data_IF_132012444094
#
_entry.id   IF_132012444094
#
_cell.length_a   1.000
_cell.length_b   1.000
_cell.length_c   1.000
_cell.angle_alpha   90.00
_cell.angle_beta   90.00
_cell.angle_gamma   90.00
#
_symmetry.space_group_name_H-M   'P 1'
#
loop_
_entity.id
_entity.type
_entity.pdbx_description
1 polymer ?
#
# COMPACT_ATOMS: atom_id res chain seq x y z
N UNK A 1 53.73 66.83 -20.95
CA UNK A 1 53.72 65.64 -22.29
C UNK A 1 53.30 64.42 -21.27
N UNK A 2 54.06 64.03 -19.81
CA UNK A 2 54.03 63.02 -19.47
C UNK A 2 52.13 62.67 -18.83
N UNK A 3 51.85 63.96 -18.35
CA UNK A 3 50.16 63.76 -17.81
C UNK A 3 49.32 62.91 -18.60
N UNK A 4 49.32 63.74 -19.94
CA UNK A 4 48.09 63.64 -21.37
C UNK A 4 48.32 62.06 -21.82
N UNK A 5 49.72 61.28 -21.95
CA UNK A 5 50.12 59.73 -22.37
C UNK A 5 49.18 59.00 -21.16
N UNK A 6 49.54 59.74 -19.63
CA UNK A 6 49.12 58.56 -18.51
C UNK A 6 47.30 58.55 -18.57
N UNK A 7 46.87 59.47 -18.78
CA UNK A 7 45.54 59.64 -18.98
C UNK A 7 44.67 58.80 -19.76
N UNK A 8 45.59 58.51 -21.35
CA UNK A 8 44.57 58.45 -22.33
C UNK A 8 45.30 56.57 -22.48
N UNK A 9 46.52 56.23 -21.78
CA UNK A 9 46.50 54.80 -21.06
C UNK A 9 45.80 54.16 -20.10
N UNK A 10 45.45 55.22 -19.32
CA UNK A 10 44.55 54.94 -18.08
C UNK A 10 42.73 54.43 -18.95
N UNK A 11 42.22 55.67 -20.15
CA UNK A 11 40.92 55.63 -20.35
C UNK A 11 41.36 53.91 -21.49
N UNK A 12 41.95 53.55 -22.30
CA UNK A 12 42.59 52.31 -23.00
C UNK A 12 42.43 50.73 -21.94
N UNK A 13 42.40 51.14 -20.86
CA UNK A 13 42.75 49.82 -19.91
C UNK A 13 41.06 50.05 -19.40
N UNK A 14 40.34 51.33 -19.40
CA UNK A 14 38.79 50.99 -18.69
C UNK A 14 38.10 50.65 -19.66
N UNK A 15 38.44 50.89 -21.02
CA UNK A 15 37.19 50.72 -22.11
C UNK A 15 37.46 49.02 -22.46
N UNK A 16 38.71 48.54 -21.69
CA UNK A 16 39.29 47.15 -22.37
C UNK A 16 38.72 46.40 -21.28
N UNK A 17 38.51 46.39 -20.09
CA UNK A 17 37.86 46.02 -19.03
C UNK A 17 35.77 45.93 -18.77
N UNK A 18 35.74 47.28 -19.66
CA UNK A 18 34.29 47.30 -19.57
C UNK A 18 33.70 46.71 -20.80
N UNK A 19 34.92 46.44 -21.92
CA UNK A 19 34.22 45.55 -22.92
C UNK A 19 34.47 43.69 -22.63
N UNK A 20 35.45 43.47 -21.87
CA UNK A 20 35.05 42.15 -21.30
C UNK A 20 34.29 42.06 -20.06
N UNK A 21 33.29 42.59 -19.47
CA UNK A 21 32.57 42.39 -18.43
C UNK A 21 31.65 42.36 -18.94
N UNK A 22 31.40 43.03 -20.38
CA UNK A 22 29.81 43.03 -21.32
C UNK A 22 30.02 41.42 -21.38
N UNK A 23 30.99 40.88 -22.32
CA UNK A 23 30.87 40.10 -23.19
C UNK A 23 30.75 38.58 -22.07
N UNK A 24 31.03 39.15 -21.05
CA UNK A 24 30.69 37.78 -19.54
C UNK A 24 29.91 37.75 -19.28
N UNK A 25 29.09 38.82 -19.19
CA UNK A 25 27.46 38.78 -18.91
C UNK A 25 26.62 38.28 -19.71
N UNK A 26 27.39 38.76 -21.03
CA UNK A 26 26.30 37.92 -22.20
C UNK A 26 26.83 36.57 -22.23
N UNK A 27 27.48 36.24 -22.03
CA UNK A 27 27.87 34.54 -21.88
C UNK A 27 27.28 33.55 -20.96
N UNK A 28 27.12 34.68 -19.22
CA UNK A 28 26.28 34.27 -18.55
C UNK A 28 24.91 34.01 -18.67
N UNK A 29 24.10 35.19 -19.61
CA UNK A 29 22.72 35.36 -19.87
C UNK A 29 22.76 34.24 -20.64
N UNK A 30 23.16 33.51 -21.78
CA UNK A 30 23.49 32.63 -22.85
C UNK A 30 23.30 31.41 -22.05
N UNK A 31 24.39 31.07 -21.01
CA UNK A 31 24.34 29.42 -20.29
C UNK A 31 23.51 29.79 -19.57
N UNK A 32 22.41 30.44 -18.73
CA UNK A 32 21.76 30.58 -17.78
C UNK A 32 20.21 30.17 -19.09
N UNK A 33 19.95 30.99 -20.04
CA UNK A 33 18.41 30.42 -20.98
C UNK A 33 19.07 29.26 -21.50
N UNK A 34 20.38 28.45 -21.51
CA UNK A 34 20.27 27.17 -22.32
C UNK A 34 20.13 26.04 -21.25
N UNK A 35 20.39 26.54 -20.14
CA UNK A 35 19.92 25.72 -18.72
C UNK A 35 18.48 25.44 -18.66
N UNK A 36 17.75 26.95 -18.41
CA UNK A 36 16.43 26.83 -18.56
C UNK A 36 15.67 25.98 -19.70
N UNK A 37 16.38 26.16 -20.82
CA UNK A 37 15.50 25.39 -22.12
C UNK A 37 15.80 24.65 -21.56
N UNK A 38 16.81 23.54 -21.49
CA UNK A 38 17.14 22.02 -21.03
C UNK A 38 15.99 21.64 -19.95
N UNK A 39 16.00 22.50 -18.52
CA UNK A 39 15.16 22.40 -17.78
C UNK A 39 13.48 22.13 -18.66
N UNK A 40 13.26 22.97 -18.98
CA UNK A 40 11.91 22.48 -19.76
C UNK A 40 11.78 21.40 -20.43
N UNK A 41 12.93 20.99 -21.09
CA UNK A 41 12.22 19.77 -22.23
C UNK A 41 12.69 18.61 -21.31
N UNK A 42 13.07 18.37 -20.22
CA UNK A 42 13.20 17.75 -19.21
C UNK A 42 11.94 17.16 -18.43
N UNK A 43 11.54 18.38 -17.80
CA UNK A 43 9.99 18.71 -17.15
C UNK A 43 9.07 18.16 -18.63
N UNK A 44 8.90 18.32 -19.90
CA UNK A 44 7.85 17.91 -20.74
C UNK A 44 8.49 16.41 -21.22
N UNK A 45 9.51 16.29 -21.31
CA UNK A 45 9.67 14.79 -21.89
C UNK A 45 8.95 13.87 -20.03
N UNK A 46 9.54 14.25 -18.96
CA UNK A 46 9.18 13.37 -17.58
C UNK A 46 7.40 13.30 -17.49
N UNK A 47 6.65 14.29 -18.28
CA UNK A 47 5.03 14.34 -18.00
C UNK A 47 4.29 13.65 -18.92
N UNK A 48 5.45 13.25 -20.58
CA UNK A 48 4.50 12.79 -21.75
C UNK A 48 5.15 10.89 -21.49
N UNK A 49 5.76 10.99 -20.72
CA UNK A 49 6.05 9.65 -19.96
C UNK A 49 5.28 9.25 -18.65
N UNK A 50 4.93 10.05 -18.06
CA UNK A 50 3.87 9.47 -17.31
C UNK A 50 2.73 9.32 -17.35
N UNK A 51 2.15 10.42 -18.60
CA UNK A 51 0.63 10.28 -19.23
C UNK A 51 1.01 8.40 -19.92
N UNK A 52 2.34 8.21 -20.80
CA UNK A 52 1.99 7.24 -21.56
C UNK A 52 2.03 6.22 -20.34
N UNK A 53 2.53 6.11 -19.19
CA UNK A 53 2.61 4.83 -18.10
C UNK A 53 1.00 5.04 -17.11
N UNK A 54 0.47 6.01 -16.96
CA UNK A 54 -0.99 5.79 -16.95
C UNK A 54 -1.88 5.58 -17.82
N UNK A 55 -2.12 5.80 -19.06
CA UNK A 55 -2.89 4.95 -19.94
C UNK A 55 -2.30 3.30 -20.14
N UNK A 56 -1.34 3.08 -20.14
CA UNK A 56 -1.08 1.29 -19.74
C UNK A 56 -1.17 1.03 -18.54
N UNK A 57 -1.22 1.14 -17.68
CA UNK A 57 -2.15 0.91 -16.27
C UNK A 57 -3.17 1.12 -16.40
N UNK A 58 -4.39 1.97 -16.83
CA UNK A 58 -5.61 2.06 -17.08
C UNK A 58 -5.97 1.12 -17.83
N UNK A 59 -5.29 0.67 -19.08
CA UNK A 59 -5.91 -0.13 -20.42
C UNK A 59 -5.09 -1.64 -19.60
N UNK A 60 -4.55 -1.96 -18.63
CA UNK A 60 -3.87 -3.36 -17.64
C UNK A 60 -5.16 -3.37 -16.65
N UNK A 61 -5.59 -2.36 -15.90
CA UNK A 61 -6.69 -2.50 -14.91
C UNK A 61 -8.11 -2.63 -15.27
N UNK A 62 -8.10 -2.37 -16.46
CA UNK A 62 -9.73 -2.78 -17.48
C UNK A 62 -9.70 -3.91 -17.80
N UNK A 63 -8.30 -4.19 -17.92
CA UNK A 63 -8.52 -5.99 -18.50
C UNK A 63 -8.22 -6.54 -17.44
N UNK A 64 -8.00 -6.81 -16.71
CA UNK A 64 -8.33 -6.87 -15.10
C UNK A 64 -9.61 -7.18 -14.41
N UNK A 65 -10.07 -6.04 -14.24
CA UNK A 65 -11.41 -6.11 -13.82
C UNK A 65 -12.34 -6.70 -15.08
N UNK A 66 -12.34 -6.66 -15.97
CA UNK A 66 -12.76 -7.34 -17.06
C UNK A 66 -12.89 -8.76 -17.21
N UNK A 67 -11.55 -9.45 -16.68
CA UNK A 67 -11.36 -10.59 -15.98
C UNK A 67 -11.91 -11.06 -15.13
N UNK A 68 -11.82 -10.48 -14.06
CA UNK A 68 -11.88 -10.42 -12.58
C UNK A 68 -14.11 -10.54 -13.29
N UNK A 69 -14.77 -9.55 -13.73
CA UNK A 69 -16.36 -9.36 -14.47
C UNK A 69 -16.31 -11.01 -14.73
N UNK A 70 -15.88 -11.37 -15.64
CA UNK A 70 -15.68 -12.74 -16.67
C UNK A 70 -15.62 -13.96 -15.34
N UNK A 71 -14.86 -14.16 -14.64
CA UNK A 71 -14.53 -15.08 -13.55
C UNK A 71 -16.16 -15.07 -12.77
N UNK A 72 -16.57 -13.49 -12.42
CA UNK A 72 -17.91 -13.62 -11.61
C UNK A 72 -18.73 -14.17 -12.06
N UNK A 73 -19.28 -13.81 -13.44
CA UNK A 73 -19.88 -14.49 -14.71
C UNK A 73 -20.14 -16.19 -14.80
N UNK A 74 -18.53 -16.16 -14.81
CA UNK A 74 -18.98 -17.48 -14.83
C UNK A 74 -19.02 -18.52 -13.57
N UNK A 75 -18.39 -18.19 -12.58
CA UNK A 75 -19.28 -18.37 -11.26
C UNK A 75 -20.53 -18.47 -11.38
N UNK A 76 -21.28 -17.20 -11.55
CA UNK A 76 -22.92 -17.40 -11.66
C UNK A 76 -23.57 -18.04 -12.39
N UNK A 77 -22.54 -18.20 -13.61
CA UNK A 77 -23.61 -19.42 -14.40
C UNK A 77 -23.13 -21.05 -14.17
N UNK A 78 -22.25 -21.09 -13.50
CA UNK A 78 -21.88 -22.57 -12.80
C UNK A 78 -23.15 -22.31 -11.24
N UNK A 79 -23.29 -21.43 -10.65
CA UNK A 79 -24.38 -21.69 -9.61
C UNK A 79 -25.66 -21.81 -9.94
N UNK A 80 -25.78 -20.93 -11.11
CA UNK A 80 -27.19 -21.43 -11.80
C UNK A 80 -27.55 -22.66 -12.43
N UNK A 81 -26.32 -23.18 -13.43
CA UNK A 81 -26.57 -24.92 -13.93
C UNK A 81 -26.24 -25.39 -12.94
N UNK A 82 -25.59 -25.23 -11.42
CA UNK A 82 -25.84 -26.25 -10.50
C UNK A 82 -27.30 -26.04 -9.62
N UNK A 83 -28.14 -25.06 -9.45
CA UNK A 83 -29.50 -24.86 -9.00
C UNK A 83 -30.36 -25.78 -9.97
N UNK A 84 -29.92 -25.56 -11.82
CA UNK A 84 -30.98 -25.71 -12.50
C UNK A 84 -31.25 -27.97 -12.36
N UNK A 85 -29.59 -28.18 -12.19
CA UNK A 85 -29.11 -29.44 -11.77
C UNK A 85 -29.69 -29.95 -10.85
N UNK A 86 -29.34 -29.38 -9.62
CA UNK A 86 -30.40 -29.46 -8.13
C UNK A 86 -31.83 -29.35 -8.46
N UNK A 87 -32.76 -29.11 -9.39
CA UNK A 87 -34.10 -29.01 -9.78
C UNK A 87 -34.25 -30.04 -9.98
N UNK A 88 -33.70 -30.14 -11.54
CA UNK A 88 -33.72 -31.46 -12.26
C UNK A 88 -33.55 -32.92 -11.46
N UNK A 89 -32.47 -32.38 -10.32
CA UNK A 89 -32.14 -34.04 -9.80
C UNK A 89 -33.11 -34.11 -8.38
N UNK A 90 -33.56 -32.33 -8.03
CA UNK A 90 -35.25 -32.57 -7.15
C UNK A 90 -36.04 -33.53 -7.63
N UNK A 91 -36.46 -32.83 -9.45
CA UNK A 91 -37.77 -34.10 -9.65
C UNK A 91 -37.59 -35.68 -10.00
N UNK A 92 -35.72 -35.37 -10.12
CA UNK A 92 -35.77 -36.93 -10.30
C UNK A 92 -35.60 -37.87 -8.66
N UNK A 93 -35.11 -36.96 -7.81
CA UNK A 93 -35.49 -37.64 -6.52
C UNK A 93 -37.03 -37.49 -5.73
N UNK A 94 -37.42 -36.45 -6.16
CA UNK A 94 -38.88 -37.01 -6.09
C UNK A 94 -39.62 -38.16 -6.23
N UNK A 95 -38.77 -39.26 -7.15
CA UNK A 95 -39.18 -40.46 -7.01
C UNK A 95 -38.52 -41.62 -6.59
N UNK A 96 -38.14 -41.26 -5.58
CA UNK A 96 -37.02 -41.96 -4.51
C UNK A 96 -36.43 -41.55 -3.39
N UNK A 97 -36.74 -41.73 -2.26
CA UNK A 97 -36.57 -41.04 -0.90
C UNK A 97 -34.91 -41.80 -0.43
N UNK A 98 -33.81 -41.10 -0.52
CA UNK A 98 -32.88 -41.83 -0.06
C UNK A 98 -31.67 -40.64 0.12
N UNK A 99 -31.27 -40.29 1.55
CA UNK A 99 -30.32 -39.41 2.13
C UNK A 99 -29.28 -38.98 1.40
N UNK A 100 -28.91 -37.53 1.01
CA UNK A 100 -27.44 -37.20 0.43
C UNK A 100 -27.55 -35.60 0.89
N UNK A 101 -27.01 -35.49 2.14
CA UNK A 101 -26.83 -33.95 2.85
C UNK A 101 -25.40 -34.04 3.63
N UNK A 102 -24.82 -34.65 4.13
CA UNK A 102 -23.78 -34.79 4.69
C UNK A 102 -22.69 -34.33 3.89
N UNK A 103 -21.76 -35.87 3.27
CA UNK A 103 -20.96 -35.27 2.53
C UNK A 103 -20.48 -34.15 1.69
N UNK A 104 -21.62 -33.33 1.24
CA UNK A 104 -21.53 -32.05 0.73
C UNK A 104 -21.29 -30.69 1.46
N UNK A 105 -21.91 -30.87 2.69
CA UNK A 105 -21.44 -29.99 3.63
C UNK A 105 -20.15 -29.61 4.19
N UNK A 106 -19.34 -31.33 4.62
CA UNK A 106 -17.74 -31.40 4.59
C UNK A 106 -16.79 -30.52 3.55
N UNK A 107 -17.68 -31.14 2.24
CA UNK A 107 -16.57 -30.42 0.98
C UNK A 107 -16.26 -28.69 1.19
N UNK A 108 -17.69 -28.34 1.61
CA UNK A 108 -17.93 -26.74 1.62
C UNK A 108 -17.09 -26.38 2.79
N UNK A 109 -17.20 -26.52 4.12
CA UNK A 109 -16.06 -26.33 5.12
C UNK A 109 -14.63 -26.78 4.76
N UNK A 110 -14.33 -27.29 4.35
CA UNK A 110 -13.04 -27.72 3.83
C UNK A 110 -11.98 -26.77 3.08
N UNK A 111 -13.33 -26.81 2.19
CA UNK A 111 -12.70 -24.95 1.00
C UNK A 111 -12.45 -24.00 2.01
N UNK A 112 -13.39 -23.57 3.03
CA UNK A 112 -13.70 -22.42 3.92
C UNK A 112 -12.11 -22.76 4.57
N UNK A 113 -11.97 -23.95 5.18
CA UNK A 113 -10.82 -23.87 5.87
C UNK A 113 -9.32 -24.15 5.04
N UNK A 114 -9.36 -24.04 3.58
CA UNK A 114 -8.10 -24.10 2.65
C UNK A 114 -8.20 -22.18 2.40
N UNK A 115 -8.93 -21.58 2.53
CA UNK A 115 -9.05 -20.23 2.19
C UNK A 115 -8.57 -19.46 3.43
N UNK A 116 -8.99 -20.01 4.49
CA UNK A 116 -8.16 -19.64 5.97
C UNK A 116 -7.21 -19.52 6.11
N UNK A 117 -6.88 -20.72 5.91
CA UNK A 117 -4.91 -21.20 5.89
C UNK A 117 -4.35 -20.15 4.81
N UNK A 118 -4.60 -20.34 3.56
CA UNK A 118 -4.12 -19.63 2.37
C UNK A 118 -4.01 -17.66 3.07
N UNK A 119 -5.10 -17.42 3.88
CA UNK A 119 -5.34 -16.09 3.95
C UNK A 119 -4.16 -15.83 5.11
N UNK A 120 -3.95 -16.74 6.04
CA UNK A 120 -3.04 -16.52 7.39
C UNK A 120 -1.93 -16.36 6.86
N UNK A 121 -1.47 -17.47 5.64
CA UNK A 121 -0.04 -17.29 5.08
C UNK A 121 0.38 -15.92 4.58
N UNK A 122 -0.91 -15.42 3.68
CA UNK A 122 -0.32 -14.10 3.30
C UNK A 122 -0.25 -12.96 4.23
N UNK A 123 -1.23 -13.47 5.79
CA UNK A 123 -1.09 -12.43 6.44
C UNK A 123 0.49 -12.60 7.57
N UNK A 124 0.93 -13.46 7.30
CA UNK A 124 2.22 -14.06 8.18
C UNK A 124 3.38 -13.02 7.22
N UNK A 125 3.22 -13.51 5.77
CA UNK A 125 4.62 -12.99 5.04
C UNK A 125 3.90 -11.44 5.07
N UNK A 126 3.17 -10.63 4.76
CA UNK A 126 2.69 -9.37 5.48
C UNK A 126 3.33 -8.83 6.64
N UNK A 127 2.99 -9.82 7.66
CA UNK A 127 3.47 -9.42 8.83
C UNK A 127 4.98 -9.38 9.09
N UNK A 128 6.05 -9.86 8.45
CA UNK A 128 6.96 -9.95 8.81
C UNK A 128 7.70 -8.78 7.56
N UNK A 129 7.30 -8.49 6.15
CA UNK A 129 7.27 -7.39 5.60
C UNK A 129 7.31 -6.21 6.45
N UNK A 130 6.28 -5.67 6.90
CA UNK A 130 6.13 -4.77 7.95
C UNK A 130 7.26 -4.61 8.90
N UNK A 131 7.26 -5.69 9.85
CA UNK A 131 8.04 -5.48 10.88
C UNK A 131 10.00 -5.59 10.21
N UNK A 132 10.13 -5.79 9.22
CA UNK A 132 11.21 -5.64 8.00
C UNK A 132 10.95 -3.95 7.90
N UNK A 133 10.18 -3.48 7.27
CA UNK A 133 10.50 -2.02 7.06
C UNK A 133 10.34 -1.13 8.39
N UNK A 134 9.62 -1.51 9.12
CA UNK A 134 9.49 -0.57 10.79
C UNK A 134 10.93 -0.81 11.40
N UNK A 135 11.54 -1.81 11.28
CA UNK A 135 13.07 -1.93 11.91
C UNK A 135 14.14 -1.29 11.22
N UNK A 136 14.11 -1.04 9.89
CA UNK A 136 14.60 -0.25 9.18
C UNK A 136 14.71 0.90 8.92
N UNK A 137 13.22 1.79 9.07
CA UNK A 137 12.93 2.91 9.51
C UNK A 137 13.38 3.48 10.80
N UNK A 138 13.19 2.65 12.16
CA UNK A 138 13.98 2.45 13.25
C UNK A 138 15.70 2.68 13.59
N UNK A 139 16.05 2.01 12.20
CA UNK A 139 17.66 1.81 12.15
C UNK A 139 18.23 2.91 11.63
N UNK A 140 17.14 3.75 10.89
CA UNK A 140 17.26 5.20 9.96
C UNK A 140 18.65 4.88 9.13
N UNK A 141 19.10 3.72 8.60
CA UNK A 141 20.64 3.33 7.66
C UNK A 141 20.84 4.28 6.58
N UNK A 142 19.21 4.64 5.84
CA UNK A 142 19.35 5.78 4.35
C UNK A 142 18.70 6.54 4.43
N UNK A 143 18.19 6.93 5.39
CA UNK A 143 17.24 8.41 4.64
C UNK A 143 17.59 9.52 3.89
N UNK A 144 17.69 9.71 2.67
CA UNK A 144 18.03 10.00 1.71
C UNK A 144 17.58 11.70 2.12
N UNK A 145 18.88 12.58 2.25
CA UNK A 145 18.63 14.16 2.98
C UNK A 145 17.76 14.97 1.96
N UNK A 146 18.02 14.58 0.62
CA UNK A 146 18.25 16.13 -0.33
C UNK A 146 16.39 16.02 -1.22
N UNK A 147 15.41 15.31 -0.57
CA UNK A 147 14.03 15.39 -1.14
C UNK A 147 13.41 15.87 0.14
N UNK A 148 13.80 16.26 0.99
CA UNK A 148 12.96 16.09 2.09
C UNK A 148 12.35 18.08 2.29
N UNK A 149 13.10 18.77 2.05
CA UNK A 149 12.56 20.08 1.52
C UNK A 149 11.78 20.52 1.05
N UNK A 150 11.56 19.94 -0.56
CA UNK A 150 10.88 19.98 -1.61
C UNK A 150 9.19 19.38 -0.98
N UNK A 151 9.42 18.14 -0.51
CA UNK A 151 8.53 17.66 -0.04
C UNK A 151 7.14 18.10 1.30
N UNK A 152 8.22 18.62 2.30
CA UNK A 152 7.97 19.75 3.28
C UNK A 152 7.20 20.96 2.85
N UNK A 153 7.62 21.47 1.62
CA UNK A 153 7.16 22.73 1.29
C UNK A 153 5.29 22.33 0.53
N UNK A 154 5.90 21.49 -0.49
CA UNK A 154 4.54 20.55 -1.10
C UNK A 154 3.55 20.24 0.22
N UNK A 155 3.86 19.78 1.45
CA UNK A 155 2.88 19.31 2.49
C UNK A 155 2.65 20.27 3.40
N UNK A 156 2.58 21.68 3.20
CA UNK A 156 2.17 22.78 3.60
C UNK A 156 1.72 23.32 2.77
N UNK A 157 1.44 23.19 1.50
CA UNK A 157 0.53 23.00 0.74
C UNK A 157 -0.49 22.19 0.82
N UNK A 158 -0.83 21.17 1.17
CA UNK A 158 -2.19 20.46 1.44
C UNK A 158 -1.94 19.68 0.10
N UNK A 159 -0.55 19.17 -0.94
CA UNK A 159 -0.62 18.17 -1.83
C UNK A 159 -0.69 16.72 -1.21
N UNK A 160 -1.62 15.58 -1.35
CA UNK A 160 -1.25 14.45 -0.99
C UNK A 160 -0.60 13.74 -1.48
N UNK A 161 0.74 13.11 -1.21
CA UNK A 161 1.47 11.89 -2.39
C UNK A 161 0.53 10.83 -1.87
N UNK A 162 0.53 10.62 -3.65
CA UNK A 162 -0.50 9.52 -3.37
C UNK A 162 -0.23 9.09 -5.32
N UNK A 163 1.29 8.42 -5.27
CA UNK A 163 1.61 8.00 -6.27
C UNK A 163 2.23 6.98 -6.02
N UNK A 164 2.49 6.00 -5.15
CA UNK A 164 3.06 4.82 -5.14
C UNK A 164 2.23 3.89 -4.61
N UNK A 165 2.40 2.42 -5.56
CA UNK A 165 1.82 1.04 -5.19
C UNK A 165 1.83 0.46 -4.27
N UNK A 166 0.88 -0.30 -3.17
CA UNK A 166 1.89 -0.82 -2.41
C UNK A 166 2.93 -1.75 -2.71
N UNK A 167 3.01 -2.41 -3.38
CA UNK A 167 4.44 -3.27 -4.22
C UNK A 167 5.33 -2.09 -4.18
N UNK A 168 5.25 -0.88 -4.91
CA UNK A 168 6.42 0.05 -5.35
C UNK A 168 6.74 0.57 -3.85
N UNK A 169 5.91 0.84 -2.99
CA UNK A 169 6.69 1.56 -1.49
C UNK A 169 7.31 -0.18 -1.52
N UNK A 170 6.91 -0.86 -0.81
CA UNK A 170 8.35 -2.21 -0.70
C UNK A 170 9.09 -2.11 -1.03
N UNK A 171 8.83 -2.03 -2.55
CA UNK A 171 10.59 -2.16 -3.31
C UNK A 171 11.24 -0.84 -2.62
N UNK A 172 10.38 0.24 -2.97
CA UNK A 172 11.17 1.31 -2.32
C UNK A 172 12.26 1.19 -0.90
N UNK A 173 11.22 0.03 0.18
CA UNK A 173 12.32 0.31 1.33
C UNK A 173 13.22 -0.92 1.08
N UNK A 174 12.99 -1.80 -0.17
CA UNK A 174 13.96 -2.50 -0.14
C UNK A 174 15.15 -2.29 -1.25
N UNK A 175 14.99 -1.66 -1.75
CA UNK A 175 16.45 -0.49 -2.58
C UNK A 175 16.24 0.59 -1.82
N UNK A 176 16.23 0.56 -0.75
CA UNK A 176 16.69 1.77 0.18
C UNK A 176 16.43 3.60 -0.78
N UNK A 177 15.41 3.76 -1.15
CA UNK A 177 14.75 5.01 -1.92
C UNK A 177 13.78 4.74 -1.19
N UNK A 178 14.43 5.39 0.28
CA UNK A 178 12.69 5.15 1.06
C UNK A 178 12.48 6.68 2.04
N UNK A 179 11.75 7.26 2.15
CA UNK A 179 11.38 8.62 2.48
C UNK A 179 10.66 8.14 3.91
N UNK A 180 10.81 9.24 4.75
CA UNK A 180 9.28 8.99 5.81
C UNK A 180 8.11 9.19 5.54
N UNK A 181 7.68 9.59 4.25
CA UNK A 181 6.63 10.44 3.51
C UNK A 181 5.88 8.84 3.10
N UNK A 182 6.67 7.86 2.37
CA UNK A 182 6.54 6.71 2.15
C UNK A 182 6.27 5.44 3.27
N UNK A 183 6.61 6.02 4.32
CA UNK A 183 6.41 5.61 5.88
C UNK A 183 4.94 5.40 6.30
N UNK A 184 4.30 7.25 5.62
CA UNK A 184 2.92 7.28 5.99
C UNK A 184 2.42 6.94 4.85
N UNK A 185 2.90 6.72 4.23
CA UNK A 185 1.98 6.02 2.91
C UNK A 185 1.31 4.63 2.95
N UNK A 186 2.46 3.73 3.82
CA UNK A 186 2.38 2.87 3.90
C UNK A 186 1.96 2.28 5.30
N UNK A 187 2.05 3.11 5.77
CA UNK A 187 0.98 2.68 6.94
C UNK A 187 -0.58 3.15 6.72
N UNK A 188 -0.80 3.99 5.83
CA UNK A 188 -2.16 3.91 5.39
C UNK A 188 -2.73 2.73 4.64
N UNK A 189 -1.93 2.28 3.85
CA UNK A 189 -1.88 1.36 2.88
C UNK A 189 -2.40 -0.39 3.63
N UNK A 190 -1.79 0.12 4.49
CA UNK A 190 -1.98 -0.93 5.27
C UNK A 190 -2.81 -1.37 6.33
N UNK A 191 -3.58 -0.23 7.00
CA UNK A 191 -4.23 0.31 7.69
C UNK A 191 -5.35 -0.25 6.78
N UNK A 192 -5.92 0.12 5.80
CA UNK A 192 -6.85 -0.29 4.43
C UNK A 192 -7.03 -1.74 4.10
N UNK A 193 -5.67 -2.30 4.06
CA UNK A 193 -5.72 -4.01 3.87
C UNK A 193 -5.82 -4.89 4.80
N UNK A 194 -5.48 -4.28 6.38
CA UNK A 194 -6.22 -4.71 7.94
C UNK A 194 -7.36 -4.64 7.87
N UNK A 195 -8.29 -3.63 7.41
CA UNK A 195 -9.92 -3.43 7.62
C UNK A 195 -10.76 -4.47 6.37
N UNK A 196 -9.70 -4.37 5.30
CA UNK A 196 -10.04 -5.46 4.27
C UNK A 196 -9.64 -7.67 4.75
N UNK A 197 -8.65 -7.35 5.25
CA UNK A 197 -8.68 -8.90 6.29
C UNK A 197 -9.26 -9.48 7.02
N UNK A 198 -10.28 -7.92 7.95
CA UNK A 198 -11.33 -8.23 8.97
C UNK A 198 -12.45 -8.73 8.34
N UNK A 199 -12.68 -7.52 7.34
CA UNK A 199 -14.12 -8.26 6.65
C UNK A 199 -13.84 -9.22 5.95
N UNK A 200 -12.87 -9.61 5.58
CA UNK A 200 -12.58 -11.00 5.21
C UNK A 200 -13.04 -12.33 6.09
N UNK A 201 -12.57 -11.67 7.40
CA UNK A 201 -12.65 -12.94 8.52
C UNK A 201 -14.07 -13.28 8.99
N UNK A 202 -14.76 -12.24 8.85
CA UNK A 202 -16.36 -11.85 9.46
C UNK A 202 -17.09 -12.47 8.00
N UNK A 203 -16.80 -12.62 6.84
CA UNK A 203 -17.44 -13.45 5.68
C UNK A 203 -17.15 -14.70 6.17
N UNK A 204 -16.15 -15.14 6.15
CA UNK A 204 -16.01 -16.57 7.13
C UNK A 204 -16.59 -17.07 7.74
N UNK A 205 -16.70 -16.24 8.96
CA UNK A 205 -17.77 -16.66 10.24
C UNK A 205 -19.51 -16.94 10.05
N UNK A 206 -19.63 -15.86 8.85
CA UNK A 206 -21.42 -15.73 8.48
C UNK A 206 -21.48 -17.42 7.21
N UNK A 207 -20.19 -17.49 6.98
CA UNK A 207 -20.22 -18.50 5.89
C UNK A 207 -20.81 -19.88 6.78
N UNK A 208 -20.05 -19.99 8.38
CA UNK A 208 -20.61 -20.87 9.09
C UNK A 208 -21.55 -20.89 9.49
N UNK A 209 -22.45 -20.36 9.66
CA UNK A 209 -23.94 -20.07 9.67
C UNK A 209 -24.25 -19.20 11.14
N UNK A 210 -23.06 -18.02 11.31
CA UNK A 210 -23.67 -17.23 12.31
C UNK A 210 -23.59 -15.56 11.73
N UNK A 211 -24.29 -14.70 12.25
CA UNK A 211 -24.08 -13.20 11.78
C UNK A 211 -23.77 -12.89 13.14
N UNK A 212 -22.34 -12.52 12.67
CA UNK A 212 -21.17 -11.61 13.23
C UNK A 212 -22.07 -10.40 13.97
N UNK A 213 -23.04 -9.28 13.17
CA UNK A 213 -23.94 -8.38 13.91
C UNK A 213 -24.58 -8.48 14.98
N UNK A 214 -24.85 -10.04 15.41
CA UNK A 214 -25.70 -10.29 16.62
C UNK A 214 -24.98 -10.45 17.69
N UNK A 215 -23.64 -10.43 17.45
CA UNK A 215 -22.62 -10.60 18.62
C UNK A 215 -21.97 -9.62 19.24
N UNK A 216 -21.13 -9.01 20.10
CA UNK A 216 -20.58 -7.92 20.36
C UNK A 216 -19.12 -7.82 19.51
N UNK A 217 -18.63 -9.04 19.02
CA UNK A 217 -17.39 -9.17 18.88
C UNK A 217 -17.43 -10.12 17.49
N UNK A 218 -16.34 -10.27 17.09
CA UNK A 218 -15.88 -11.46 15.98
C UNK A 218 -15.39 -13.02 16.38
N UNK A 219 -14.77 -11.82 17.84
CA UNK A 219 -14.07 -13.40 18.71
C UNK A 219 -15.31 -14.40 19.71
N UNK A 220 -16.49 -13.10 19.65
CA UNK A 220 -17.78 -13.88 20.37
C UNK A 220 -18.70 -15.10 20.02
N UNK A 221 -18.24 -14.14 18.11
CA UNK A 221 -19.06 -15.04 17.27
C UNK A 221 -18.41 -16.46 17.39
N UNK A 222 -17.23 -16.45 17.05
CA UNK A 222 -16.16 -17.68 17.07
C UNK A 222 -16.55 -18.64 18.47
N UNK A 223 -17.02 -18.26 19.54
CA UNK A 223 -16.84 -18.65 20.23
C UNK A 223 -18.58 -19.76 20.90
N UNK A 224 -18.80 -18.60 20.42
CA UNK A 224 -20.65 -18.94 20.22
C UNK A 224 -20.87 -20.07 19.26
N UNK A 225 -20.09 -19.97 17.99
CA UNK A 225 -20.03 -21.26 16.66
C UNK A 225 -19.35 -22.39 17.54
N UNK A 226 -18.23 -22.37 18.17
CA UNK A 226 -17.63 -23.21 18.79
C UNK A 226 -18.36 -23.97 19.58
N UNK A 227 -19.11 -23.35 21.08
CA UNK A 227 -20.13 -23.47 21.45
C UNK A 227 -21.08 -24.79 21.34
N UNK A 228 -21.77 -24.23 19.80
CA UNK A 228 -23.03 -24.45 19.19
C UNK A 228 -22.57 -25.66 18.44
N UNK A 229 -21.59 -26.14 18.29
CA UNK A 229 -20.33 -27.65 17.76
C UNK A 229 -20.19 -28.63 18.71
N UNK A 230 -19.92 -27.98 19.68
CA UNK A 230 -19.66 -29.00 21.00
C UNK A 230 -20.77 -29.66 21.43
N UNK A 231 -21.84 -28.75 21.09
CA UNK A 231 -23.29 -29.28 21.99
C UNK A 231 -23.81 -30.01 20.76
N UNK A 232 -23.36 -30.69 20.14
CA UNK A 232 -23.96 -31.69 18.70
C UNK A 232 -23.42 -32.80 19.41
N UNK A 233 -22.53 -33.07 20.19
CA UNK A 233 -22.18 -34.22 20.53
C UNK A 233 -21.05 -35.23 19.43
N UNK A 234 -21.93 -36.40 19.07
CA UNK A 234 -22.36 -36.76 17.81
C UNK A 234 -22.32 -36.85 16.37
N UNK A 235 -22.94 -35.64 16.31
CA UNK A 235 -23.04 -34.78 14.86
C UNK A 235 -21.55 -33.50 14.69
N UNK A 236 -20.77 -33.57 15.68
CA UNK A 236 -19.82 -32.48 15.54
C UNK A 236 -18.89 -32.29 14.14
N UNK A 237 -18.42 -31.71 13.45
CA UNK A 237 -18.28 -31.33 12.52
C UNK A 237 -16.91 -31.00 13.06
N UNK A 238 -15.82 -31.88 12.77
CA UNK A 238 -14.39 -31.58 13.38
C UNK A 238 -13.69 -30.50 12.63
N UNK A 239 -13.56 -30.71 10.79
CA UNK A 239 -13.54 -29.59 10.24
C UNK A 239 -13.77 -27.63 10.45
N UNK A 240 -15.44 -27.84 10.98
CA UNK A 240 -15.37 -26.24 11.78
C UNK A 240 -15.15 -25.90 12.41
N UNK A 241 -14.38 -27.14 13.77
CA UNK A 241 -13.80 -26.85 15.16
C UNK A 241 -12.28 -26.29 13.89
N UNK A 242 -11.67 -26.97 13.35
CA UNK A 242 -10.52 -27.01 12.99
C UNK A 242 -10.33 -25.68 12.10
N UNK A 243 -11.69 -24.83 11.95
CA UNK A 243 -10.93 -23.76 10.68
C UNK A 243 -11.86 -22.44 11.90
N UNK A 244 -12.67 -22.90 12.76
CA UNK A 244 -12.75 -21.69 13.92
C UNK A 244 -11.31 -21.64 14.92
N UNK A 245 -10.84 -22.35 14.88
CA UNK A 245 -9.52 -22.11 15.48
C UNK A 245 -8.66 -21.12 14.80
N UNK A 246 -8.43 -21.63 13.34
CA UNK A 246 -7.62 -21.11 12.33
C UNK A 246 -8.34 -20.10 12.13
N UNK A 247 -9.25 -19.55 12.00
CA UNK A 247 -10.08 -17.64 12.37
C UNK A 247 -9.62 -17.00 13.91
N UNK A 248 -9.59 -17.78 14.99
CA UNK A 248 -9.24 -16.96 15.69
C UNK A 248 -7.82 -16.91 15.80
N UNK A 249 -6.52 -17.73 15.42
CA UNK A 249 -5.08 -17.79 14.98
C UNK A 249 -4.88 -16.35 13.76
N UNK A 250 -5.61 -16.15 12.91
CA UNK A 250 -6.03 -15.37 12.12
C UNK A 250 -6.15 -14.03 12.99
N UNK A 251 -7.41 -14.14 13.53
CA UNK A 251 -7.72 -12.70 14.24
C UNK A 251 -6.39 -12.52 15.41
N UNK A 252 -5.57 -13.15 15.66
CA UNK A 252 -4.26 -13.27 16.97
C UNK A 252 -3.09 -12.31 15.86
N UNK A 253 -2.93 -12.81 14.89
CA UNK A 253 -1.95 -12.26 13.37
C UNK A 253 -2.20 -11.46 13.38
N UNK A 254 -3.97 -10.92 13.32
CA UNK A 254 -4.21 -9.42 12.85
C UNK A 254 -3.95 -8.14 14.00
N UNK A 255 -4.14 -8.66 15.27
CA UNK A 255 -3.68 -7.65 16.32
C UNK A 255 -2.45 -7.64 16.12
N UNK A 256 -1.71 -8.73 16.25
CA UNK A 256 -0.44 -8.13 16.23
C UNK A 256 0.17 -7.42 14.91
N UNK A 257 -0.38 -6.83 13.27
CA UNK A 257 -0.07 -6.04 12.91
C UNK A 257 -0.37 -4.91 12.70
N UNK A 258 -1.93 -4.70 13.82
CA UNK A 258 -1.78 -3.40 14.57
C UNK A 258 -1.07 -3.08 15.19
N UNK A 259 -0.66 -4.21 15.91
CA UNK A 259 0.65 -3.61 16.65
C UNK A 259 2.14 -3.05 15.95
N UNK A 260 2.57 -3.73 15.50
CA UNK A 260 3.47 -2.98 14.50
C UNK A 260 3.03 -1.32 13.70
N UNK A 261 1.99 -1.32 12.98
CA UNK A 261 1.45 -0.49 12.43
C UNK A 261 1.55 0.47 13.78
N UNK A 262 0.97 0.60 14.81
CA UNK A 262 1.03 1.77 16.03
C UNK A 262 2.71 2.10 16.54
N UNK A 263 3.77 0.82 16.02
CA UNK A 263 5.04 0.96 16.39
C UNK A 263 5.65 1.90 15.17
N UNK A 264 5.27 1.65 13.85
CA UNK A 264 5.81 2.45 13.09
C UNK A 264 5.10 3.49 12.54
N UNK A 265 3.75 3.65 13.55
CA UNK A 265 3.75 5.63 13.27
C UNK A 265 4.42 5.88 14.33
N UNK A 266 4.70 5.68 15.53
CA UNK A 266 5.54 6.11 16.61
C UNK A 266 7.21 6.47 16.08
N UNK A 267 7.25 5.33 15.27
CA UNK A 267 9.05 5.71 14.59
C UNK A 267 8.89 6.46 13.58
N UNK A 268 7.76 6.56 12.80
CA UNK A 268 7.92 7.67 11.34
C UNK A 268 7.84 8.61 12.51
N UNK A 269 6.92 9.30 13.19
CA UNK A 269 7.03 10.54 14.26
C UNK A 269 8.41 10.59 14.50
N UNK A 270 8.74 10.00 15.16
CA UNK A 270 10.27 10.32 15.98
C UNK A 270 11.20 10.46 14.85
N UNK A 271 11.12 10.11 13.79
CA UNK A 271 12.29 10.32 12.58
C UNK A 271 11.63 12.08 12.39
N UNK A 272 10.09 11.95 11.99
CA UNK A 272 10.02 13.24 11.39
C UNK A 272 10.24 14.53 12.16
N UNK A 273 10.24 14.35 13.57
CA UNK A 273 10.94 15.43 14.47
C UNK A 273 12.59 15.62 14.73
N UNK A 274 13.02 14.41 14.38
CA UNK A 274 14.31 14.56 14.32
C UNK A 274 14.87 15.28 12.75
N UNK A 275 14.33 15.41 12.00
CA UNK A 275 14.19 16.03 10.58
C UNK A 275 14.54 17.25 11.28
N UNK A 276 13.01 17.68 11.49
CA UNK A 276 12.08 19.30 11.67
C UNK A 276 13.37 20.25 12.83
N UNK A 277 13.75 19.37 13.56
CA UNK A 277 14.20 19.69 14.95
C UNK A 277 15.34 18.70 15.10
N UNK A 278 16.48 18.82 14.43
CA UNK A 278 17.50 18.02 15.09
C UNK A 278 18.50 18.70 16.47
N UNK A 279 18.33 17.62 16.88
CA UNK A 279 18.88 17.15 18.49
C UNK A 279 20.03 18.27 18.55
N UNK A 280 21.02 18.74 17.72
CA UNK A 280 22.60 19.69 17.83
C UNK A 280 21.74 20.84 17.32
N UNK A 281 20.80 21.43 16.90
CA UNK A 281 19.96 22.80 16.67
C UNK A 281 19.61 23.31 17.86
N UNK A 282 19.92 23.78 19.41
CA UNK A 282 19.52 24.38 20.45
C UNK A 282 18.17 24.93 20.21
N UNK A 283 17.73 24.57 20.91
CA UNK A 283 16.21 25.60 21.39
C UNK A 283 16.66 26.80 22.06
N UNK A 284 16.96 27.51 20.82
CA UNK A 284 16.60 29.24 21.42
C UNK A 284 17.87 30.02 20.26
N UNK A 285 18.23 30.20 19.00
CA UNK A 285 18.83 31.08 18.38
C UNK A 285 17.86 31.30 17.14
N UNK A 286 16.79 32.12 17.43
CA UNK A 286 16.57 32.90 16.60
C UNK A 286 15.70 33.91 17.86
#
# INVERSE_FOLDING_TARGET
ESAALARAAAERLAAKRAAMEKVAMEKLAQEKAAVEQAIAEWAAAEHAEAERANLRKASTEQRDADAAEARLRAVEEAISEWIEDEREGHRTAAITPGRPTAEKTSTRTAAIHQQVRSAIEVIDKETGELDFIKNRIEAGVDLLPIEFRLTVDEWKEGKTLRQSSFDDLKQKFRYKAYSIEDGYELLHLYNQWLAQQRQKVRVFIQLLGVDVDRHDSMLGAIEHLERLEREKYLEMDVDVIYTLRDMRDMLDKLVRVETILRDLDGVCRKRSEQIIAPEWEAKGSL
#
